data_IF_718458108551
#
_entry.id   IF_718458108551
#
_cell.length_a   1.000
_cell.length_b   1.000
_cell.length_c   1.000
_cell.angle_alpha   90.00
_cell.angle_beta   90.00
_cell.angle_gamma   90.00
#
_symmetry.space_group_name_H-M   'P 1'
#
loop_
_entity.id
_entity.type
_entity.pdbx_description
1 polymer ?
#
# COMPACT_ATOMS: atom_id res chain seq x y z
N UNK A 1 1.01 -1.14 -23.06
CA UNK A 1 2.22 -1.98 -22.74
C UNK A 1 2.85 -1.34 -21.14
N UNK A 2 2.71 -2.00 -20.15
CA UNK A 2 3.36 -2.19 -19.01
C UNK A 2 4.88 -1.79 -19.51
N UNK A 3 5.32 -0.77 -18.92
CA UNK A 3 6.82 -1.15 -19.54
C UNK A 3 8.03 -1.99 -18.29
N UNK A 4 8.65 -3.13 -18.90
CA UNK A 4 9.44 -3.51 -18.40
C UNK A 4 10.32 -3.06 -17.18
N UNK A 5 10.06 -1.73 -17.22
CA UNK A 5 10.68 -1.14 -15.73
C UNK A 5 9.60 -1.68 -14.70
N UNK A 6 8.47 -1.20 -14.90
CA UNK A 6 7.36 -1.44 -13.80
C UNK A 6 7.03 -3.21 -13.37
N UNK A 7 7.48 -4.16 -14.35
CA UNK A 7 7.39 -5.27 -14.36
C UNK A 7 8.68 -6.11 -13.24
N UNK A 8 9.59 -5.12 -13.40
CA UNK A 8 10.85 -5.67 -12.66
C UNK A 8 11.22 -4.88 -11.07
N UNK A 9 9.85 -3.57 -10.80
CA UNK A 9 9.71 -3.44 -9.71
C UNK A 9 8.75 -4.06 -8.96
N UNK A 10 7.67 -4.26 -9.43
CA UNK A 10 6.97 -5.42 -8.73
C UNK A 10 7.36 -7.16 -8.14
N UNK A 11 8.26 -7.32 -9.56
CA UNK A 11 9.43 -8.50 -8.99
C UNK A 11 10.40 -8.20 -7.88
N UNK A 12 10.64 -7.15 -7.76
CA UNK A 12 11.77 -6.57 -6.61
C UNK A 12 11.52 -6.43 -5.33
N UNK A 13 9.43 -6.18 -5.25
CA UNK A 13 8.81 -5.85 -4.18
C UNK A 13 7.93 -7.24 -3.79
N UNK A 14 7.91 -7.88 -4.40
CA UNK A 14 7.39 -9.22 -4.48
C UNK A 14 8.66 -10.40 -3.54
N UNK A 15 10.12 -10.30 -3.95
CA UNK A 15 11.13 -10.94 -3.80
C UNK A 15 11.34 -10.36 -2.07
N UNK A 16 11.52 -8.93 -2.53
CA UNK A 16 11.81 -8.26 -0.78
C UNK A 16 10.64 -8.43 -0.07
N UNK A 17 9.56 -8.57 0.01
CA UNK A 17 8.35 -9.36 0.96
C UNK A 17 8.72 -10.89 1.11
N UNK A 18 9.20 -11.53 0.14
CA UNK A 18 9.50 -13.12 1.03
C UNK A 18 11.04 -12.92 1.87
N UNK A 19 11.70 -12.49 1.33
CA UNK A 19 12.89 -12.23 2.49
C UNK A 19 12.69 -11.92 3.77
N UNK A 20 12.07 -10.27 3.61
CA UNK A 20 11.49 -10.04 5.03
C UNK A 20 10.58 -11.36 5.79
N UNK A 21 10.13 -11.86 4.84
CA UNK A 21 9.22 -12.73 5.75
C UNK A 21 9.97 -13.48 6.49
N UNK A 22 10.54 -14.21 5.60
CA UNK A 22 11.61 -15.36 6.51
C UNK A 22 12.64 -14.43 7.62
N UNK A 23 12.97 -13.40 7.34
CA UNK A 23 13.51 -12.66 8.26
C UNK A 23 13.04 -12.81 9.82
N UNK A 24 11.60 -12.07 9.16
CA UNK A 24 10.35 -11.98 10.71
C UNK A 24 10.37 -13.29 11.21
N UNK A 25 9.87 -14.36 10.39
CA UNK A 25 9.95 -15.42 11.03
C UNK A 25 11.09 -16.23 11.76
N UNK A 26 12.10 -15.59 11.87
CA UNK A 26 13.62 -15.81 12.96
C UNK A 26 13.44 -15.17 14.09
N UNK A 27 12.90 -13.89 13.91
CA UNK A 27 12.63 -12.32 14.65
C UNK A 27 12.29 -11.36 14.02
N UNK A 28 10.91 -11.32 14.85
CA UNK A 28 10.27 -10.25 14.56
C UNK A 28 11.02 -8.83 14.73
N UNK A 29 11.19 -7.90 14.16
CA UNK A 29 11.36 -6.85 14.93
C UNK A 29 10.73 -5.32 14.31
N UNK A 30 10.70 -4.65 14.39
CA UNK A 30 9.96 -2.92 14.16
C UNK A 30 9.92 -2.92 12.87
N UNK A 31 11.03 -2.67 12.72
CA UNK A 31 11.92 -1.89 11.74
C UNK A 31 11.56 -3.06 10.16
N UNK A 32 11.73 -4.19 10.04
CA UNK A 32 11.22 -5.32 9.13
C UNK A 32 9.93 -5.82 9.38
N UNK A 33 9.17 -5.15 10.28
CA UNK A 33 7.36 -5.15 10.04
C UNK A 33 7.22 -4.14 9.08
N UNK A 34 7.25 -2.63 9.68
CA UNK A 34 7.08 -1.60 9.10
C UNK A 34 7.95 -1.36 7.74
N UNK A 35 8.92 -1.64 7.16
CA UNK A 35 9.17 -2.17 6.04
C UNK A 35 8.49 -3.21 4.75
N UNK A 36 8.15 -4.24 5.60
CA UNK A 36 7.10 -5.33 4.57
C UNK A 36 6.12 -4.75 4.27
N UNK A 37 5.47 -4.20 5.57
CA UNK A 37 4.21 -3.12 5.83
C UNK A 37 4.02 -1.97 4.87
N UNK A 38 5.34 -1.47 4.23
CA UNK A 38 5.32 -0.42 3.33
C UNK A 38 5.61 -0.77 1.79
N UNK A 39 6.07 -2.20 1.76
CA UNK A 39 5.95 -2.59 0.12
C UNK A 39 4.44 -3.62 0.26
N UNK A 40 3.73 -3.86 1.08
CA UNK A 40 2.57 -3.96 1.01
C UNK A 40 1.51 -3.25 0.24
N UNK A 41 1.99 -1.77 0.92
CA UNK A 41 1.12 -0.76 0.77
C UNK A 41 1.41 -0.61 -1.06
N UNK A 42 2.97 -0.78 -1.31
CA UNK A 42 3.24 -0.39 -2.74
C UNK A 42 2.40 -1.38 -3.82
N UNK A 43 2.53 -2.07 -3.38
CA UNK A 43 1.58 -3.66 -3.92
C UNK A 43 0.26 -3.10 -3.91
N UNK A 44 -0.37 -2.63 -3.40
CA UNK A 44 -1.97 -2.05 -2.68
C UNK A 44 -2.32 -2.96 -2.13
N UNK A 45 -1.57 -4.14 -1.20
CA UNK A 45 -2.20 -5.39 -0.67
C UNK A 45 -2.12 -4.17 0.77
N UNK A 46 -3.02 -3.59 0.95
CA UNK A 46 -3.71 -2.72 2.57
C UNK A 46 -3.71 -3.84 3.25
N UNK A 47 -4.62 -4.89 3.05
CA UNK A 47 -4.98 -6.16 4.10
C UNK A 47 -3.93 -6.49 4.59
N UNK A 48 -2.44 -6.58 4.13
CA UNK A 48 -1.37 -7.18 4.79
C UNK A 48 0.12 -6.20 5.23
N UNK A 49 -0.30 -4.78 4.54
CA UNK A 49 0.10 -3.83 5.30
C UNK A 49 -0.11 -3.20 6.45
N UNK A 50 -1.43 -3.37 6.89
CA UNK A 50 -2.38 -3.22 7.64
C UNK A 50 -2.11 -3.89 8.88
N UNK A 51 -2.24 -5.59 8.90
CA UNK A 51 -1.55 -6.43 9.35
C UNK A 51 0.21 -6.23 10.31
N UNK A 52 0.54 -6.29 9.40
CA UNK A 52 2.46 -5.82 9.53
C UNK A 52 2.33 -4.42 10.45
N UNK A 53 1.83 -3.50 10.19
CA UNK A 53 1.67 -2.44 10.70
C UNK A 53 0.90 -2.09 11.87
N UNK A 54 -0.18 -3.20 12.09
CA UNK A 54 -0.40 -3.38 13.91
C UNK A 54 0.53 -4.34 14.71
N UNK A 55 0.78 -5.33 13.87
CA UNK A 55 2.07 -6.36 14.70
C UNK A 55 3.39 -5.13 15.01
N UNK A 56 3.81 -4.20 14.12
CA UNK A 56 4.76 -2.77 14.39
C UNK A 56 4.64 -2.53 15.68
N UNK A 57 3.35 -1.77 15.80
CA UNK A 57 2.56 -1.14 16.61
C UNK A 57 2.97 -2.08 17.85
N UNK A 58 2.02 -2.90 17.61
CA UNK A 58 2.22 -3.82 19.29
C UNK A 58 4.12 -3.86 19.94
N UNK A 59 4.79 -3.57 19.11
CA UNK A 59 6.18 -3.65 19.88
C UNK A 59 6.47 -2.47 19.85
N UNK A 60 6.17 -1.36 19.21
CA UNK A 60 5.79 -0.12 19.66
C UNK A 60 4.96 0.98 19.42
N UNK A 61 3.98 1.12 20.30
CA UNK A 61 2.78 1.96 20.12
C UNK A 61 2.96 3.20 19.53
N UNK A 62 4.22 3.89 19.88
CA UNK A 62 4.37 4.89 19.62
C UNK A 62 5.49 5.60 18.76
N UNK A 63 5.64 4.32 17.54
CA UNK A 63 6.42 5.04 15.99
C UNK A 63 5.94 5.75 15.69
N UNK A 64 5.91 6.82 14.76
CA UNK A 64 5.61 7.74 14.67
C UNK A 64 5.49 6.86 12.63
N UNK A 65 6.60 6.34 12.11
CA UNK A 65 6.33 6.04 10.61
C UNK A 65 5.13 4.77 10.58
N UNK A 66 5.21 4.12 11.56
CA UNK A 66 4.08 3.03 11.58
C UNK A 66 2.58 3.54 11.46
N UNK A 67 2.60 4.48 12.73
CA UNK A 67 1.20 5.32 13.03
C UNK A 67 1.11 6.18 11.75
N UNK A 68 1.71 6.69 11.17
CA UNK A 68 1.70 7.22 9.75
C UNK A 68 1.15 6.05 8.80
N UNK A 69 1.57 5.22 8.43
CA UNK A 69 1.48 4.05 7.58
C UNK A 69 0.15 3.29 7.73
N UNK A 70 -0.20 3.23 8.81
CA UNK A 70 -1.05 2.70 9.15
C UNK A 70 -2.58 3.58 8.81
N UNK A 71 -2.22 4.62 9.34
CA UNK A 71 -3.78 6.01 9.30
C UNK A 71 -3.70 6.05 7.82
N UNK A 72 -2.63 6.35 6.80
CA UNK A 72 -2.96 6.20 5.42
C UNK A 72 -3.63 4.65 4.78
N UNK A 73 -2.70 3.78 5.47
CA UNK A 73 -3.18 2.45 4.47
C UNK A 73 -5.11 2.12 4.42
N UNK A 74 -5.06 2.20 6.56
CA UNK A 74 -6.30 2.02 6.49
C UNK A 74 -7.62 3.41 5.79
N UNK A 75 -7.01 4.49 6.02
CA UNK A 75 -7.72 5.43 4.69
C UNK A 75 -7.79 4.78 3.49
N UNK A 76 -6.83 4.65 2.56
CA UNK A 76 -7.10 3.52 1.64
C UNK A 76 -7.81 2.85 1.42
N UNK A 77 -7.88 1.69 2.25
CA UNK A 77 -8.85 0.57 2.19
C UNK A 77 -10.16 0.66 2.49
N UNK A 78 -10.53 1.75 3.46
CA UNK A 78 -11.56 2.57 3.84
C UNK A 78 -12.17 2.32 2.12
N UNK A 79 -11.35 3.70 1.66
CA UNK A 79 -11.70 4.30 0.40
C UNK A 79 -11.73 3.06 -0.52
N UNK A 80 -11.31 2.69 -1.42
CA UNK A 80 -11.32 1.37 -2.18
C UNK A 80 -12.74 0.64 -1.58
N UNK A 81 -13.07 -0.04 0.04
CA UNK A 81 -14.19 -0.48 0.72
C UNK A 81 -15.47 0.02 -0.04
N UNK A 82 -15.50 1.81 0.37
CA UNK A 82 -17.11 2.44 -0.02
C UNK A 82 -16.80 3.06 -1.42
N UNK A 83 -15.69 2.93 -1.95
CA UNK A 83 -15.71 3.34 -4.00
C UNK A 83 -16.17 1.63 -4.44
N UNK A 84 -15.33 0.42 -3.84
CA UNK A 84 -16.27 -0.56 -4.43
C UNK A 84 -17.48 -0.76 -4.64
N UNK A 85 -18.22 -0.19 -3.18
CA UNK A 85 -19.76 -0.46 -3.22
C UNK A 85 -20.49 0.52 -3.95
N UNK A 86 -19.98 1.49 -4.55
CA UNK A 86 -20.43 2.66 -5.22
C UNK A 86 -20.44 2.70 -6.60
N UNK A 87 -19.09 1.59 -7.15
CA UNK A 87 -19.61 0.99 -8.46
C UNK A 87 -18.93 2.35 -9.35
N UNK A 88 -18.43 3.65 -9.11
CA UNK A 88 -18.15 4.97 -9.74
C UNK A 88 -17.25 5.75 -9.85
N UNK A 89 -16.16 5.19 -9.40
CA UNK A 89 -14.76 5.90 -9.01
C UNK A 89 -13.69 5.81 -10.06
N UNK A 90 -13.70 4.55 -10.76
CA UNK A 90 -12.55 4.80 -11.60
C UNK A 90 -13.02 5.67 -13.22
N UNK A 91 -14.43 6.32 -13.11
CA UNK A 91 -14.86 7.24 -14.30
C UNK A 91 -14.74 8.26 -14.00
N UNK A 92 -14.68 8.84 -12.69
CA UNK A 92 -14.28 10.22 -12.43
C UNK A 92 -13.03 10.91 -12.34
N UNK A 93 -12.17 10.45 -12.05
CA UNK A 93 -10.67 10.69 -11.77
C UNK A 93 -10.33 11.15 -13.18
N UNK A 94 -10.57 10.02 -14.54
CA UNK A 94 -10.20 10.09 -15.80
C UNK A 94 -10.88 10.90 -16.56
N UNK A 95 -12.38 10.94 -16.32
CA UNK A 95 -13.07 11.39 -17.35
C UNK A 95 -13.13 13.28 -16.80
N UNK A 96 -12.99 13.48 -15.48
CA UNK A 96 -12.98 14.67 -15.26
C UNK A 96 -11.45 15.11 -15.49
N UNK A 97 -10.38 14.42 -15.57
CA UNK A 97 -8.87 15.04 -16.47
C UNK A 97 -9.43 14.77 -18.12
N UNK A 98 -10.08 14.44 -18.52
CA UNK A 98 -10.47 14.80 -19.79
C UNK A 98 -11.26 15.75 -20.44
N UNK A 99 -12.57 15.65 -19.20
CA UNK A 99 -13.33 16.87 -19.45
C UNK A 99 -12.58 18.58 -19.19
N UNK A 100 -11.74 18.27 -18.46
CA UNK A 100 -10.16 19.90 -18.76
C UNK A 100 -9.79 19.96 -19.65
N UNK A 101 -9.37 18.78 -19.99
CA UNK A 101 -8.29 18.94 -20.89
C UNK A 101 -9.26 19.34 -22.45
N UNK A 102 -10.35 18.92 -22.55
CA UNK A 102 -11.39 19.35 -23.65
C UNK A 102 -11.84 20.86 -23.02
N UNK A 103 -12.36 21.46 -22.59
CA UNK A 103 -12.53 23.09 -21.96
C UNK A 103 -11.33 24.28 -22.77
N UNK A 104 -9.80 23.17 -22.52
CA UNK A 104 -8.60 23.80 -22.54
C UNK A 104 -8.16 23.72 -24.29
N UNK A 105 -9.14 23.08 -24.86
CA UNK A 105 -9.16 23.25 -26.52
C UNK A 105 -9.99 23.66 -27.21
#
# INVERSE_FOLDING_TARGET
MLDATVLMDDQRETEAVEELTRAISFKPDLQMLNLRAAFHESMTDFSRALQDSEAALCLDPNHKDTLDLYSRTRMQKTWIGVHMIDGLAKRSVVEEAKQIISELA
#
